data_IF_561000008253
#
_entry.id   IF_561000008253
#
_cell.length_a   1.000
_cell.length_b   1.000
_cell.length_c   1.000
_cell.angle_alpha   90.00
_cell.angle_beta   90.00
_cell.angle_gamma   90.00
#
_symmetry.space_group_name_H-M   'P 1'
#
loop_
_entity.id
_entity.type
_entity.pdbx_description
1 polymer ?
#
# COMPACT_ATOMS: atom_id res chain seq x y z
N UNK A 1 -18.93 2.16 -23.26
CA UNK A 1 -18.16 3.06 -22.44
C UNK A 1 -17.25 2.95 -21.37
N UNK A 2 -16.44 1.97 -21.02
CA UNK A 2 -15.84 0.82 -20.15
C UNK A 2 -14.02 0.88 -20.67
N UNK A 3 -14.12 1.09 -22.03
CA UNK A 3 -12.52 0.49 -22.78
C UNK A 3 -12.09 1.83 -22.53
N UNK A 4 -12.80 2.83 -22.74
CA UNK A 4 -11.78 4.25 -23.12
C UNK A 4 -11.43 4.63 -21.17
N UNK A 5 -11.79 3.94 -20.23
CA UNK A 5 -11.54 4.77 -19.05
C UNK A 5 -10.11 3.79 -18.68
N UNK A 6 -10.24 2.22 -19.66
CA UNK A 6 -9.01 1.06 -18.63
C UNK A 6 -7.80 1.79 -19.45
N UNK A 7 -8.28 1.93 -20.97
CA UNK A 7 -7.10 2.50 -21.84
C UNK A 7 -6.02 3.84 -21.28
N UNK A 8 -7.02 4.71 -20.63
CA UNK A 8 -6.57 6.14 -20.44
C UNK A 8 -5.67 5.64 -19.35
N UNK A 9 -6.16 5.07 -18.45
CA UNK A 9 -5.42 4.03 -16.95
C UNK A 9 -4.29 3.86 -17.55
N UNK A 10 -4.17 2.66 -18.24
CA UNK A 10 -2.81 2.02 -18.74
C UNK A 10 -1.95 2.89 -19.08
N UNK A 11 -2.29 3.95 -19.67
CA UNK A 11 -1.21 4.73 -20.19
C UNK A 11 -0.83 6.19 -19.36
N UNK A 12 -1.84 6.43 -18.44
CA UNK A 12 -1.14 7.44 -17.57
C UNK A 12 -0.02 6.40 -16.52
N UNK A 13 -0.48 5.33 -16.41
CA UNK A 13 0.75 4.08 -15.00
C UNK A 13 1.91 4.16 -16.15
N UNK A 14 1.64 4.03 -17.93
CA UNK A 14 3.31 3.79 -18.57
C UNK A 14 4.07 5.44 -18.77
N UNK A 15 3.03 6.19 -18.12
CA UNK A 15 3.79 7.27 -18.23
C UNK A 15 4.51 8.06 -16.86
N UNK A 16 4.28 7.28 -15.79
CA UNK A 16 4.63 7.85 -14.32
C UNK A 16 3.13 8.75 -13.95
N UNK A 17 2.18 8.61 -14.42
CA UNK A 17 0.41 9.34 -13.69
C UNK A 17 1.18 11.06 -14.00
N UNK A 18 1.04 11.29 -15.48
CA UNK A 18 1.95 12.62 -15.75
C UNK A 18 0.18 14.12 -15.42
N UNK A 19 1.09 15.09 -14.73
CA UNK A 19 0.44 15.79 -13.67
C UNK A 19 0.20 15.36 -12.22
N UNK A 20 0.74 14.29 -11.31
CA UNK A 20 0.79 14.20 -10.46
C UNK A 20 2.29 14.15 -10.13
N UNK A 21 2.49 14.70 -9.08
CA UNK A 21 3.70 14.88 -8.29
C UNK A 21 3.47 13.73 -6.98
N UNK A 22 4.55 13.10 -6.54
CA UNK A 22 4.97 12.58 -4.98
C UNK A 22 5.35 13.63 -4.72
N UNK A 23 4.47 13.83 -3.27
CA UNK A 23 4.90 14.80 -1.90
C UNK A 23 6.38 14.06 -0.96
N UNK A 24 7.52 14.67 -1.33
CA UNK A 24 8.83 14.19 -0.20
C UNK A 24 8.50 14.00 1.14
N UNK A 25 7.75 14.64 1.66
CA UNK A 25 7.24 14.90 2.90
C UNK A 25 6.72 13.55 3.40
N UNK A 26 5.84 12.92 2.58
CA UNK A 26 4.59 11.61 2.99
C UNK A 26 5.54 10.31 3.10
N UNK A 27 6.37 10.40 4.12
CA UNK A 27 7.25 9.03 4.18
C UNK A 27 6.64 7.99 5.36
N UNK A 28 5.53 8.08 5.18
CA UNK A 28 4.41 6.20 6.43
C UNK A 28 4.43 5.38 5.58
N UNK A 29 4.58 5.37 4.45
CA UNK A 29 4.93 4.02 3.77
C UNK A 29 6.44 3.79 3.76
N UNK A 30 7.36 4.13 4.08
CA UNK A 30 8.58 4.00 4.11
C UNK A 30 8.99 3.87 5.46
N UNK A 31 8.52 4.20 6.89
CA UNK A 31 8.32 3.77 7.79
C UNK A 31 7.58 2.32 8.56
N UNK A 32 6.54 2.87 7.94
CA UNK A 32 6.09 1.31 7.97
C UNK A 32 6.83 0.11 7.44
N UNK A 33 7.21 0.25 6.08
CA UNK A 33 8.73 -1.07 5.56
C UNK A 33 9.67 -1.05 6.60
N UNK A 34 9.95 0.03 7.03
CA UNK A 34 11.09 0.07 7.94
C UNK A 34 10.72 -0.58 9.89
N UNK A 35 9.53 -0.80 9.55
CA UNK A 35 9.03 -1.52 11.15
C UNK A 35 9.13 -0.65 12.47
N UNK A 36 9.41 0.84 11.46
CA UNK A 36 9.05 2.37 12.32
C UNK A 36 7.82 2.71 12.78
N UNK A 37 6.69 2.37 12.00
CA UNK A 37 5.48 3.03 12.97
C UNK A 37 4.51 1.22 12.25
N UNK A 38 3.15 1.38 13.24
CA UNK A 38 2.18 0.61 13.18
C UNK A 38 1.57 0.57 11.78
N UNK A 39 0.67 -0.20 11.03
CA UNK A 39 -0.04 -0.14 10.11
C UNK A 39 -1.32 0.62 10.39
N UNK A 40 -1.92 1.30 9.92
CA UNK A 40 -3.21 1.87 10.29
C UNK A 40 -4.18 0.66 9.45
N UNK A 41 -5.28 1.14 10.02
CA UNK A 41 -6.34 2.44 11.21
C UNK A 41 -6.00 1.63 12.57
N UNK A 42 -5.25 0.20 12.73
CA UNK A 42 -5.71 -0.34 13.88
C UNK A 42 -4.46 -1.57 13.60
N UNK A 43 -3.27 -1.80 13.67
CA UNK A 43 -2.44 -2.98 13.34
C UNK A 43 -1.23 -3.33 14.23
N UNK A 44 -0.35 -3.50 13.51
CA UNK A 44 1.35 -3.91 13.97
C UNK A 44 2.31 -3.69 12.70
N UNK A 45 3.29 -3.23 13.87
CA UNK A 45 4.59 -3.12 12.86
C UNK A 45 4.88 -4.47 11.84
N UNK A 46 5.57 -4.34 10.60
CA UNK A 46 5.66 -4.92 9.48
C UNK A 46 6.12 -6.07 9.87
N UNK A 47 7.32 -6.23 10.96
CA UNK A 47 8.31 -7.57 11.87
C UNK A 47 7.04 -8.24 12.26
N UNK A 48 6.10 -7.44 13.50
CA UNK A 48 5.30 -8.53 14.12
C UNK A 48 4.34 -9.29 13.43
N UNK A 49 3.77 -8.41 12.31
CA UNK A 49 2.93 -8.71 11.10
C UNK A 49 3.54 -10.17 9.88
N UNK A 50 4.57 -9.97 9.78
CA UNK A 50 5.44 -11.25 9.21
C UNK A 50 5.82 -12.60 10.52
N UNK A 51 6.11 -12.01 11.65
CA UNK A 51 6.54 -13.22 12.62
C UNK A 51 5.07 -13.50 12.64
N UNK A 52 4.04 -13.35 12.97
CA UNK A 52 2.75 -13.43 13.70
C UNK A 52 1.74 -14.14 12.89
N UNK A 53 1.61 -13.47 12.19
CA UNK A 53 0.62 -13.33 11.06
C UNK A 53 0.91 -13.98 9.76
N UNK A 54 2.48 -14.45 9.31
CA UNK A 54 2.97 -15.02 8.01
C UNK A 54 2.08 -16.58 7.70
N UNK A 55 0.97 -16.83 6.88
CA UNK A 55 0.51 -17.97 6.70
C UNK A 55 -0.65 -17.82 6.87
N UNK A 56 -1.09 -17.04 8.27
CA UNK A 56 -2.57 -17.09 8.09
C UNK A 56 -3.29 -15.78 6.99
N UNK A 57 -3.27 -16.52 5.77
CA UNK A 57 -4.06 -15.54 4.88
C UNK A 57 -5.77 -15.34 5.32
N UNK A 58 -6.24 -15.67 5.96
CA UNK A 58 -7.77 -15.59 6.16
C UNK A 58 -7.70 -14.21 7.18
N UNK A 59 -6.56 -14.27 7.98
CA UNK A 59 -6.27 -13.20 9.11
C UNK A 59 -5.80 -12.00 8.58
N UNK A 60 -5.29 -11.75 7.54
CA UNK A 60 -4.47 -10.88 6.70
C UNK A 60 -5.14 -10.34 5.98
N UNK A 61 -6.50 -10.62 5.06
CA UNK A 61 -7.15 -10.50 4.02
C UNK A 61 -8.38 -9.63 5.13
N UNK A 62 -8.87 -10.13 5.86
CA UNK A 62 -9.73 -9.10 7.07
C UNK A 62 -9.16 -8.09 7.67
N UNK A 63 -8.06 -8.38 8.06
CA UNK A 63 -7.24 -7.28 8.64
C UNK A 63 -7.00 -6.34 7.52
N UNK A 64 -6.33 -6.04 6.91
CA UNK A 64 -5.78 -5.72 5.26
C UNK A 64 -4.48 -4.40 6.06
N UNK A 65 -4.33 -4.51 7.46
CA UNK A 65 -3.28 -3.69 7.76
C UNK A 65 -2.08 -3.99 7.60
N UNK A 66 -2.01 -5.14 6.46
CA UNK A 66 -0.73 -5.45 6.36
C UNK A 66 -0.03 -4.77 4.70
N UNK A 67 -0.93 -3.81 4.67
CA UNK A 67 0.12 -2.94 2.88
C UNK A 67 -0.84 -1.49 3.71
N UNK A 68 0.61 -0.77 3.16
CA UNK A 68 -0.30 0.73 3.73
C UNK A 68 -0.11 1.20 2.33
N UNK A 69 -1.34 2.29 2.46
CA UNK A 69 -1.72 3.05 1.37
C UNK A 69 -1.00 4.38 1.09
#
# INVERSE_FOLDING_TARGET
MDRIASERNSENYRNGYPGREDDPNLTDNLKFYRSEIESTPDGACIDEILSKWYGDYRFLERHQGFIQW
#
